data_IF_075730642207
#
_entry.id   IF_075730642207
#
_cell.length_a   1.000
_cell.length_b   1.000
_cell.length_c   1.000
_cell.angle_alpha   90.00
_cell.angle_beta   90.00
_cell.angle_gamma   90.00
#
_symmetry.space_group_name_H-M   'P 1'
#
loop_
_entity.id
_entity.type
_entity.pdbx_description
1 polymer ?
#
# COMPACT_ATOMS: atom_id res chain seq x y z
N UNK A 1 -3.15 -20.91 -9.69
CA UNK A 1 -3.14 -19.79 -9.73
C UNK A 1 -1.34 -19.26 -9.86
N UNK A 2 -1.11 -18.15 -11.01
CA UNK A 2 0.31 -18.07 -10.78
C UNK A 2 0.40 -16.78 -9.87
N UNK A 3 1.09 -16.49 -8.80
CA UNK A 3 1.48 -15.83 -7.64
C UNK A 3 2.33 -14.51 -8.55
N UNK A 4 2.06 -13.46 -8.24
CA UNK A 4 3.27 -12.66 -8.52
C UNK A 4 3.79 -11.75 -7.58
N UNK A 5 4.78 -11.41 -7.67
CA UNK A 5 5.96 -10.89 -6.42
C UNK A 5 5.89 -9.44 -6.91
N UNK A 6 6.16 -8.60 -5.96
CA UNK A 6 6.58 -7.17 -5.82
C UNK A 6 7.46 -7.13 -4.59
N UNK A 7 9.04 -6.47 -5.56
CA UNK A 7 10.16 -5.88 -4.65
C UNK A 7 9.55 -4.72 -4.11
N UNK A 8 9.53 -4.62 -2.41
CA UNK A 8 9.65 -3.03 -2.04
C UNK A 8 11.27 -2.58 -2.02
N UNK A 9 10.97 -1.25 -2.03
CA UNK A 9 12.05 -0.31 -2.31
C UNK A 9 11.72 0.94 -1.14
N UNK A 10 12.92 0.84 -0.75
CA UNK A 10 13.31 2.07 0.37
C UNK A 10 14.35 3.07 0.35
N UNK A 11 14.36 3.64 -1.44
CA UNK A 11 15.93 4.15 -1.68
C UNK A 11 14.83 5.81 -1.14
N UNK A 12 15.92 6.89 -0.22
CA UNK A 12 15.83 7.92 0.16
C UNK A 12 15.82 9.19 -0.74
N UNK A 13 17.23 8.83 -1.65
CA UNK A 13 17.44 10.01 -2.99
C UNK A 13 16.10 9.83 -4.07
N UNK A 14 15.72 10.64 -4.52
CA UNK A 14 14.73 10.87 -5.25
C UNK A 14 15.26 10.57 -7.01
N UNK A 15 16.72 10.92 -6.81
CA UNK A 15 17.91 11.08 -7.98
C UNK A 15 18.13 9.15 -8.25
N UNK A 16 18.20 8.96 -7.53
CA UNK A 16 18.77 7.36 -7.28
C UNK A 16 17.43 6.24 -7.62
N UNK A 17 16.19 6.94 -6.96
CA UNK A 17 14.75 5.80 -7.07
C UNK A 17 14.74 5.10 -8.62
N UNK A 18 15.10 5.58 -9.77
CA UNK A 18 14.80 5.50 -11.43
C UNK A 18 15.71 4.05 -11.67
N UNK A 19 17.24 4.63 -11.24
CA UNK A 19 18.03 3.15 -10.93
C UNK A 19 17.72 2.32 -10.37
N UNK A 20 17.14 2.24 -9.26
CA UNK A 20 16.67 1.56 -7.87
C UNK A 20 15.70 0.67 -8.53
N UNK A 21 14.68 1.25 -9.39
CA UNK A 21 13.06 0.57 -9.76
C UNK A 21 13.72 0.03 -11.02
N UNK A 22 14.83 0.27 -12.02
CA UNK A 22 15.06 -0.89 -12.94
C UNK A 22 15.71 -1.77 -12.19
N UNK A 23 16.29 -2.01 -11.59
CA UNK A 23 17.18 -3.01 -10.90
C UNK A 23 16.07 -3.90 -10.40
N UNK A 24 15.16 -3.33 -9.99
CA UNK A 24 14.03 -3.98 -8.96
C UNK A 24 12.68 -4.95 -10.35
N UNK A 25 12.52 -4.33 -11.00
CA UNK A 25 11.39 -4.54 -12.12
C UNK A 25 12.32 -5.63 -12.93
N UNK A 26 14.11 -5.60 -13.21
CA UNK A 26 14.70 -7.33 -13.61
C UNK A 26 13.95 -8.20 -13.24
N UNK A 27 14.04 -8.35 -11.75
CA UNK A 27 13.72 -9.36 -10.59
C UNK A 27 12.00 -9.37 -10.28
N UNK A 28 11.62 -8.83 -10.87
CA UNK A 28 9.45 -8.92 -10.30
C UNK A 28 9.23 -7.86 -11.24
N UNK A 29 8.15 -8.76 -11.77
CA UNK A 29 6.49 -7.81 -12.36
C UNK A 29 6.30 -6.59 -11.91
N UNK A 30 6.48 -6.33 -10.35
CA UNK A 30 5.72 -5.20 -10.01
C UNK A 30 7.02 -4.67 -8.86
N UNK A 31 7.00 -3.22 -8.82
CA UNK A 31 7.87 -2.81 -7.46
C UNK A 31 6.92 -2.25 -6.17
N UNK A 32 6.87 -1.92 -5.15
CA UNK A 32 6.51 -0.81 -4.01
C UNK A 32 7.51 0.02 -3.55
N UNK A 33 6.82 1.87 -4.26
CA UNK A 33 7.86 2.50 -3.88
C UNK A 33 7.38 2.93 -2.44
N UNK A 34 7.93 3.03 -1.44
CA UNK A 34 8.46 3.31 -0.26
C UNK A 34 8.70 5.04 -0.18
N UNK A 35 7.52 6.13 -0.57
CA UNK A 35 8.12 7.57 -0.27
C UNK A 35 7.78 7.65 1.01
N UNK A 36 7.56 7.09 1.85
CA UNK A 36 7.75 7.46 3.60
C UNK A 36 9.09 7.38 3.85
N UNK A 37 9.62 7.31 3.02
CA UNK A 37 11.35 7.11 3.92
C UNK A 37 11.69 8.31 3.18
N UNK A 38 10.99 8.89 2.55
CA UNK A 38 11.72 10.37 1.66
C UNK A 38 11.50 11.73 2.49
N UNK A 39 11.95 13.06 2.45
CA UNK A 39 11.38 14.02 2.86
C UNK A 39 10.16 14.45 2.11
N UNK A 40 9.16 15.01 2.99
CA UNK A 40 7.66 15.22 1.87
C UNK A 40 8.03 16.02 0.59
N UNK A 41 9.32 17.54 0.85
CA UNK A 41 9.17 17.92 -0.30
C UNK A 41 9.94 17.50 -1.93
N UNK A 42 10.74 16.22 -1.25
CA UNK A 42 11.01 15.33 -2.32
C UNK A 42 10.33 14.48 -3.19
N UNK A 43 8.77 14.02 -2.37
CA UNK A 43 8.09 12.91 -3.39
C UNK A 43 8.03 13.57 -4.67
N UNK A 44 7.35 14.66 -5.16
CA UNK A 44 7.02 15.55 -6.29
C UNK A 44 8.33 14.74 -7.44
N UNK A 45 10.16 15.35 -7.24
CA UNK A 45 10.61 14.94 -7.87
C UNK A 45 10.96 13.81 -8.20
N UNK A 46 10.25 12.50 -7.04
CA UNK A 46 10.88 10.97 -6.83
C UNK A 46 9.79 10.71 -7.99
N UNK A 47 8.40 11.14 -7.95
CA UNK A 47 7.35 10.72 -8.61
C UNK A 47 7.51 11.05 -10.58
N UNK A 48 8.29 12.05 -10.63
CA UNK A 48 8.89 12.68 -12.07
C UNK A 48 9.87 11.37 -12.50
N UNK A 49 10.61 11.60 -11.58
CA UNK A 49 11.60 10.77 -12.09
C UNK A 49 11.05 8.96 -12.63
N UNK A 50 9.65 8.57 -11.83
CA UNK A 50 9.97 7.19 -12.22
C UNK A 50 8.73 7.52 -13.00
N UNK A 51 8.08 8.34 -13.63
CA UNK A 51 6.57 8.45 -13.80
C UNK A 51 6.13 7.57 -14.97
N UNK A 52 6.89 7.14 -16.15
CA UNK A 52 7.09 5.94 -16.61
C UNK A 52 6.67 4.85 -16.18
N UNK A 53 7.45 4.49 -15.42
CA UNK A 53 7.18 3.43 -14.67
C UNK A 53 5.98 3.10 -13.79
N UNK A 54 5.41 3.97 -13.45
CA UNK A 54 4.26 3.94 -12.27
C UNK A 54 3.30 2.89 -12.43
N UNK A 55 3.45 2.59 -13.43
CA UNK A 55 1.73 1.57 -14.40
C UNK A 55 2.57 0.28 -13.52
N UNK A 56 3.48 0.16 -12.92
CA UNK A 56 4.42 -1.23 -12.56
C UNK A 56 4.56 -1.13 -11.02
N UNK A 57 3.90 -0.07 -10.71
CA UNK A 57 4.23 0.43 -9.04
C UNK A 57 2.98 0.76 -8.20
N UNK A 58 3.55 0.21 -7.06
CA UNK A 58 2.66 -0.13 -5.70
C UNK A 58 3.18 1.49 -5.06
N UNK A 59 2.81 2.91 -5.10
CA UNK A 59 2.91 3.73 -4.03
C UNK A 59 2.47 3.91 -3.02
N UNK A 60 3.40 4.12 -1.81
CA UNK A 60 3.14 3.91 -0.45
C UNK A 60 3.80 5.24 0.36
N UNK A 61 2.98 5.59 1.53
CA UNK A 61 3.58 6.84 1.99
C UNK A 61 2.88 6.73 3.53
N UNK A 62 3.85 5.10 3.87
CA UNK A 62 2.70 4.77 5.06
C UNK A 62 3.74 5.57 6.55
N UNK A 63 2.27 5.84 7.36
CA UNK A 63 2.45 6.55 8.60
C UNK A 63 2.98 5.74 9.64
N UNK A 64 3.45 6.69 10.94
CA UNK A 64 4.39 5.54 11.77
C UNK A 64 3.88 4.70 12.20
N UNK A 65 2.11 4.92 12.62
CA UNK A 65 1.44 4.46 13.24
C UNK A 65 1.45 3.00 12.89
N UNK A 66 1.40 2.86 11.73
CA UNK A 66 1.16 1.89 10.84
C UNK A 66 2.80 0.87 10.09
N UNK A 67 3.66 1.07 11.09
CA UNK A 67 5.21 0.60 10.80
C UNK A 67 6.14 1.32 9.48
N UNK A 68 5.60 2.91 9.18
CA UNK A 68 6.04 3.56 8.84
C UNK A 68 7.36 4.51 8.97
N UNK A 69 7.97 5.30 8.13
CA UNK A 69 8.86 6.40 8.10
C UNK A 69 8.05 8.10 8.04
N UNK A 70 6.82 7.96 7.75
CA UNK A 70 6.61 9.78 7.01
C UNK A 70 6.01 10.27 8.43
N UNK A 71 6.55 11.39 8.42
CA UNK A 71 7.13 12.00 9.99
C UNK A 71 6.21 12.92 9.94
N UNK A 72 5.57 13.87 8.89
CA UNK A 72 4.50 15.07 8.37
C UNK A 72 3.15 14.56 9.05
N UNK A 73 2.13 15.99 9.41
CA UNK A 73 1.16 15.65 9.53
C UNK A 73 0.10 14.80 8.77
N UNK A 74 -1.08 14.18 9.45
CA UNK A 74 -1.85 13.99 8.23
C UNK A 74 -2.69 14.36 7.65
N UNK A 75 -2.88 15.97 7.94
CA UNK A 75 -3.43 16.67 6.45
C UNK A 75 -2.42 16.72 5.64
N UNK A 76 -0.55 16.77 5.69
CA UNK A 76 0.56 16.93 4.76
C UNK A 76 0.35 15.14 3.98
N UNK A 77 0.15 14.20 4.77
CA UNK A 77 -0.07 13.00 4.01
C UNK A 77 -1.48 12.55 3.35
N UNK A 78 -2.23 13.37 3.61
CA UNK A 78 -3.61 13.15 2.81
C UNK A 78 -3.26 14.33 1.70
N UNK A 79 -2.62 14.98 1.61
CA UNK A 79 -2.47 16.44 0.43
C UNK A 79 -1.59 15.63 -0.30
N UNK A 80 -0.56 14.70 0.07
CA UNK A 80 1.09 14.08 -0.48
C UNK A 80 0.03 12.55 -1.28
N UNK A 81 -1.22 12.15 -0.73
CA UNK A 81 -1.53 11.19 -1.25
C UNK A 81 -2.69 11.47 -2.25
N UNK A 82 -3.44 12.53 -2.84
CA UNK A 82 -4.12 12.87 -3.10
C UNK A 82 -2.70 13.50 -4.45
N UNK A 83 -1.67 14.01 -4.02
CA UNK A 83 -0.55 14.23 -5.29
C UNK A 83 -0.13 12.71 -6.34
N UNK A 84 -0.04 11.65 -5.60
CA UNK A 84 0.37 10.28 -5.72
C UNK A 84 -0.50 9.80 -6.80
N UNK A 85 -1.80 10.57 -6.39
CA UNK A 85 -2.71 9.33 -7.12
C UNK A 85 -3.36 10.09 -8.98
N UNK A 86 -2.84 11.85 -8.89
CA UNK A 86 -2.66 12.36 -9.84
C UNK A 86 -1.55 11.43 -11.33
N UNK A 87 -0.42 11.01 -10.52
CA UNK A 87 0.07 10.59 -11.42
C UNK A 87 -0.07 8.74 -11.61
N UNK A 88 -1.05 8.48 -11.91
CA UNK A 88 -1.57 6.68 -11.43
C UNK A 88 -1.11 5.78 -11.57
N UNK A 89 -0.25 5.56 -10.27
CA UNK A 89 0.14 4.77 -10.17
C UNK A 89 -0.39 3.20 -10.62
N UNK A 90 -0.01 1.96 -10.67
CA UNK A 90 -0.63 0.71 -10.36
C UNK A 90 -1.22 0.11 -9.64
N UNK A 91 -1.00 1.02 -8.52
CA UNK A 91 -2.15 1.05 -7.42
C UNK A 91 -1.41 1.88 -6.49
N UNK A 92 -2.13 3.16 -5.51
CA UNK A 92 -1.93 3.38 -4.37
C UNK A 92 -2.48 2.37 -3.38
N UNK A 93 -1.63 2.41 -2.25
CA UNK A 93 -1.47 2.07 -1.00
C UNK A 93 -2.28 3.18 0.09
N UNK A 94 -3.51 2.56 0.71
CA UNK A 94 -3.80 3.53 1.88
C UNK A 94 -4.42 3.31 2.47
N UNK A 95 -3.88 3.48 4.18
CA UNK A 95 -4.40 2.71 5.26
C UNK A 95 -6.13 2.33 5.33
N UNK A 96 -6.43 1.39 5.76
CA UNK A 96 -7.68 1.25 5.99
C UNK A 96 -8.69 2.35 7.07
N UNK A 97 -8.37 3.03 7.83
CA UNK A 97 -8.41 3.56 8.97
C UNK A 97 -8.83 4.92 8.13
N UNK A 98 -7.36 5.41 7.49
CA UNK A 98 -7.35 6.47 6.67
C UNK A 98 -8.27 6.94 5.68
N UNK A 99 -8.71 5.66 4.76
CA UNK A 99 -10.13 5.74 4.05
C UNK A 99 -11.18 5.75 4.87
N UNK A 100 -11.06 4.93 5.35
CA UNK A 100 -12.66 5.31 6.58
C UNK A 100 -12.63 6.70 6.97
N UNK A 101 -11.86 6.97 7.78
CA UNK A 101 -12.14 8.40 8.19
C UNK A 101 -12.16 9.30 7.82
N UNK A 102 -11.74 9.77 6.24
CA UNK A 102 -11.84 10.39 5.61
C UNK A 102 -12.84 10.67 4.13
N UNK A 103 -13.62 10.96 4.29
CA UNK A 103 -14.92 11.23 3.06
C UNK A 103 -13.91 11.80 2.05
N UNK A 104 -13.81 12.98 2.05
CA UNK A 104 -12.96 14.01 1.25
C UNK A 104 -12.38 13.04 0.28
N UNK A 105 -10.70 12.30 1.21
CA UNK A 105 -9.55 11.64 0.12
C UNK A 105 -10.51 10.68 -0.53
N UNK A 106 -11.53 9.60 0.04
CA UNK A 106 -12.29 8.84 -0.68
C UNK A 106 -13.06 9.40 -1.94
N UNK A 107 -13.37 10.51 -2.43
CA UNK A 107 -13.88 11.32 -3.36
C UNK A 107 -13.11 11.69 -3.95
N UNK A 108 -11.69 11.88 -3.50
CA UNK A 108 -10.86 12.69 -4.41
C UNK A 108 -10.13 11.50 -5.28
N UNK A 109 -10.04 10.00 -4.53
CA UNK A 109 -8.97 9.35 -5.37
C UNK A 109 -9.90 8.51 -6.31
N UNK A 110 -11.56 8.48 -5.97
CA UNK A 110 -12.45 7.87 -6.71
C UNK A 110 -12.95 8.27 -7.96
N UNK A 111 -12.45 10.10 -8.06
CA UNK A 111 -12.11 10.96 -9.34
C UNK A 111 -10.85 10.91 -10.21
N UNK A 112 -10.14 10.59 -9.60
CA UNK A 112 -8.61 10.39 -9.93
C UNK A 112 -8.54 9.12 -10.96
N UNK A 113 -9.29 7.87 -10.58
CA UNK A 113 -9.29 6.88 -10.96
C UNK A 113 -7.96 5.86 -11.19
N UNK A 114 -7.15 6.43 -10.03
CA UNK A 114 -6.09 5.76 -9.97
C UNK A 114 -6.80 4.06 -8.67
N UNK A 115 -6.35 3.37 -8.74
CA UNK A 115 -6.75 2.02 -8.36
C UNK A 115 -6.06 1.95 -6.80
N UNK A 116 -6.79 1.86 -5.83
CA UNK A 116 -6.48 2.25 -4.05
C UNK A 116 -5.91 0.49 -3.99
N UNK A 117 -4.99 0.15 -2.93
CA UNK A 117 -4.45 -0.91 -2.55
C UNK A 117 -5.59 -0.27 -0.68
N UNK A 118 -5.94 -1.22 -0.41
CA UNK A 118 -6.58 -0.53 0.96
C UNK A 118 -5.39 -1.69 1.86
N UNK A 119 -4.75 -0.96 2.28
CA UNK A 119 -3.82 -1.74 3.81
C UNK A 119 -4.45 -1.82 5.03
N UNK A 120 -3.93 -2.59 6.15
CA UNK A 120 -4.25 -2.90 7.14
C UNK A 120 -2.86 -3.70 7.88
N UNK A 121 -2.56 -2.71 9.05
CA UNK A 121 -1.45 -3.64 9.94
C UNK A 121 -1.68 -3.69 11.43
N UNK A 122 -1.55 -5.09 11.68
CA UNK A 122 -1.19 -4.99 13.19
C UNK A 122 0.45 -5.61 13.89
N UNK A 123 0.91 -5.42 14.12
CA UNK A 123 2.46 -5.69 14.55
C UNK A 123 2.43 -5.85 15.98
N UNK A 124 1.42 -6.23 16.42
CA UNK A 124 1.39 -6.39 17.82
C UNK A 124 0.46 -8.10 17.92
N UNK A 125 0.33 -8.37 17.12
CA UNK A 125 -0.68 -9.73 16.89
C UNK A 125 -1.40 -9.99 15.93
N UNK A 126 -1.62 -11.22 15.72
CA UNK A 126 -2.78 -11.73 14.57
C UNK A 126 -4.20 -12.15 15.76
N UNK A 127 -4.89 -11.02 14.49
CA UNK A 127 -6.35 -11.41 15.29
C UNK A 127 -7.10 -13.14 14.74
N UNK A 128 -8.07 -13.14 16.00
CA UNK A 128 -9.10 -14.30 15.80
C UNK A 128 -9.55 -14.07 14.54
N UNK A 129 -9.86 -15.65 13.95
CA UNK A 129 -10.70 -15.71 12.59
C UNK A 129 -11.68 -14.49 12.31
N UNK A 130 -12.83 -14.53 13.71
CA UNK A 130 -13.98 -13.53 13.48
C UNK A 130 -13.44 -12.35 13.00
N UNK A 131 -12.74 -11.39 13.98
CA UNK A 131 -12.34 -10.17 13.38
C UNK A 131 -11.54 -9.96 12.16
N UNK A 132 -10.64 -10.95 11.65
CA UNK A 132 -9.87 -11.06 10.41
C UNK A 132 -11.18 -11.00 9.34
N UNK A 133 -11.84 -11.68 9.39
CA UNK A 133 -13.50 -11.81 8.52
C UNK A 133 -14.01 -10.41 8.72
N UNK A 134 -13.82 -9.95 9.74
CA UNK A 134 -15.36 -8.77 9.64
C UNK A 134 -13.72 -7.39 9.16
N UNK A 135 -12.47 -7.47 9.86
CA UNK A 135 -11.61 -6.64 9.04
C UNK A 135 -11.42 -6.59 7.46
N UNK A 136 -11.48 -7.94 7.01
CA UNK A 136 -11.05 -8.37 4.95
C UNK A 136 -12.96 -7.51 4.62
N UNK A 137 -14.19 -7.87 4.78
CA UNK A 137 -15.35 -7.45 4.67
C UNK A 137 -15.39 -6.44 4.69
N UNK A 138 -15.21 -5.43 5.26
CA UNK A 138 -14.90 -3.77 5.62
C UNK A 138 -13.92 -3.56 4.64
N UNK A 139 -12.96 -3.56 4.61
CA UNK A 139 -12.19 -3.28 3.49
C UNK A 139 -12.13 -3.70 1.84
N UNK A 140 -12.77 -4.74 1.94
CA UNK A 140 -13.82 -5.22 0.85
C UNK A 140 -14.63 -4.32 0.31
N UNK A 141 -15.48 -3.42 0.76
CA UNK A 141 -16.05 -2.11 0.39
C UNK A 141 -15.73 -0.94 0.09
N UNK A 142 -14.13 -1.05 0.30
CA UNK A 142 -13.55 0.21 -0.53
C UNK A 142 -12.36 0.30 -1.59
N UNK A 143 -12.40 -1.68 -1.98
CA UNK A 143 -11.59 -1.67 -2.87
C UNK A 143 -11.25 -3.20 -2.89
N UNK A 144 -11.22 -3.57 -4.40
CA UNK A 144 -10.98 -4.71 -4.78
C UNK A 144 -9.73 -5.31 -4.57
N UNK A 145 -8.62 -4.78 -4.32
CA UNK A 145 -7.02 -4.66 -3.55
C UNK A 145 -7.15 -4.82 -2.23
N UNK A 146 -7.01 -5.77 -1.32
CA UNK A 146 -6.54 -5.14 -0.41
C UNK A 146 -5.36 -6.46 0.26
N UNK A 147 -4.72 -5.61 1.21
CA UNK A 147 -3.43 -5.97 2.06
C UNK A 147 -3.82 -6.12 3.19
N UNK A 148 -3.31 -7.43 4.55
CA UNK A 148 -3.48 -7.40 5.18
C UNK A 148 -2.09 -7.78 6.03
N UNK A 149 -1.53 -7.21 6.98
CA UNK A 149 -0.06 -7.91 7.05
C UNK A 149 -0.11 -7.71 8.98
N UNK A 150 0.11 -8.74 9.65
CA UNK A 150 0.11 -9.23 11.05
C UNK A 150 1.35 -9.88 11.52
N UNK A 151 1.52 -9.65 13.02
CA UNK A 151 2.70 -10.43 13.40
C UNK A 151 2.13 -12.04 14.00
N UNK A 152 2.74 -12.62 13.49
CA UNK A 152 1.94 -14.20 13.67
C UNK A 152 3.51 -14.30 14.97
N UNK A 153 2.81 -15.60 16.22
CA UNK A 153 3.37 -15.71 17.08
C UNK A 153 3.42 -17.16 17.47
N UNK A 154 2.87 -17.71 16.88
CA UNK A 154 2.48 -18.81 16.72
C UNK A 154 1.97 -19.31 14.94
N UNK A 155 2.78 -20.73 14.61
CA UNK A 155 1.75 -21.49 12.94
C UNK A 155 0.48 -21.18 13.20
N UNK A 156 -0.55 -21.54 14.46
CA UNK A 156 -1.61 -21.55 14.36
C UNK A 156 -2.16 -19.54 13.38
N UNK A 157 -1.62 -18.53 14.06
CA UNK A 157 -1.23 -17.38 13.49
C UNK A 157 -1.25 -16.92 11.85
N UNK A 158 -0.32 -17.68 11.69
CA UNK A 158 0.15 -18.18 10.02
C UNK A 158 -1.14 -19.13 9.46
N UNK A 159 -1.45 -19.79 9.94
CA UNK A 159 -2.64 -20.47 9.32
C UNK A 159 -4.26 -19.59 9.24
N UNK A 160 -4.10 -18.78 10.12
CA UNK A 160 -5.07 -17.87 10.05
C UNK A 160 -5.15 -17.09 8.97
N UNK A 161 -3.78 -16.41 8.77
CA UNK A 161 -3.54 -15.85 7.86
C UNK A 161 -3.63 -16.07 6.34
N UNK A 162 -3.34 -17.34 6.08
CA UNK A 162 -2.95 -17.78 5.30
C UNK A 162 -4.80 -18.47 4.41
N UNK A 163 -5.32 -18.86 5.61
CA UNK A 163 -6.93 -19.22 5.44
C UNK A 163 -7.68 -18.04 4.82
N UNK A 164 -7.23 -16.71 4.46
CA UNK A 164 -8.34 -15.64 3.76
C UNK A 164 -8.33 -15.83 2.60
N UNK A 165 -6.88 -16.66 1.67
CA UNK A 165 -7.07 -16.71 0.43
C UNK A 165 -8.05 -17.57 0.05
N UNK A 166 -8.14 -18.47 0.92
CA UNK A 166 -9.70 -19.09 0.63
C UNK A 166 -11.26 -18.59 0.39
N UNK A 167 -11.10 -17.42 1.30
CA UNK A 167 -12.24 -16.65 1.57
C UNK A 167 -12.13 -15.25 0.26
N UNK A 168 -11.07 -15.41 -0.42
CA UNK A 168 -10.90 -14.15 -1.61
C UNK A 168 -11.17 -14.20 -3.07
N UNK A 169 -11.95 -15.14 -3.19
CA UNK A 169 -12.38 -15.13 -4.99
C UNK A 169 -12.53 -14.17 -5.43
N UNK A 170 -13.13 -13.33 -5.40
CA UNK A 170 -13.39 -11.88 -6.01
C UNK A 170 -12.82 -11.11 -5.65
N UNK A 171 -11.31 -10.45 -5.02
CA UNK A 171 -10.46 -9.47 -4.55
C UNK A 171 -8.99 -10.50 -4.61
N UNK A 172 -8.30 -9.20 -4.67
CA UNK A 172 -6.44 -9.63 -4.86
C UNK A 172 -6.14 -9.33 -3.14
N UNK A 173 -5.78 -9.94 -2.78
CA UNK A 173 -5.47 -10.17 -1.41
C UNK A 173 -3.70 -10.62 -1.10
N UNK A 174 -3.60 -9.35 -0.50
CA UNK A 174 -1.86 -9.32 0.08
C UNK A 174 -1.90 -9.83 1.68
N UNK A 175 -1.39 -11.14 1.60
CA UNK A 175 -1.26 -10.82 3.40
C UNK A 175 0.02 -11.67 3.54
#
# INVERSE_FOLDING_TARGET
MKHKTCVSITEKNPNKLNSVLKKALTKSEYAEIRLDFMKPSEIPIALQNVEKKLSKCVCTLRPKNEGGKFSGSEKERISILKLISEYNPFLLDIEFNTLRNNQKLREYVKKSKTPILVSWHDFKKTPNMKNLNLKLKNMKKLSNFVKIVTVAKSTNDTSRILSLYNKSSKIKLIA
#
